data_IF_047997859274
#
_entry.id   IF_047997859274
#
_cell.length_a   1.000
_cell.length_b   1.000
_cell.length_c   1.000
_cell.angle_alpha   90.00
_cell.angle_beta   90.00
_cell.angle_gamma   90.00
#
_symmetry.space_group_name_H-M   'P 1'
#
loop_
_entity.id
_entity.type
_entity.pdbx_description
1 polymer ?
#
# COMPACT_ATOMS: atom_id res chain seq x y z
N UNK A 1 -8.94 -19.56 5.53
CA UNK A 1 -9.94 -18.94 5.35
C UNK A 1 -9.15 -17.79 4.51
N UNK A 2 -8.20 -17.34 5.75
CA UNK A 2 -7.35 -16.31 4.74
C UNK A 2 -6.76 -16.18 3.54
N UNK A 3 -6.22 -17.57 3.35
CA UNK A 3 -5.24 -18.12 2.74
C UNK A 3 -6.21 -18.14 1.24
N UNK A 4 -7.45 -19.09 1.55
CA UNK A 4 -8.56 -19.15 0.42
C UNK A 4 -8.99 -17.91 -0.52
N UNK A 5 -8.79 -16.35 0.53
CA UNK A 5 -9.51 -15.17 0.00
C UNK A 5 -8.42 -14.53 -1.09
N UNK A 6 -7.06 -14.55 -0.49
CA UNK A 6 -5.72 -14.06 -1.15
C UNK A 6 -5.39 -14.82 -2.35
N UNK A 7 -5.52 -16.26 -2.80
CA UNK A 7 -5.44 -17.03 -3.46
C UNK A 7 -6.54 -17.11 -4.80
N UNK A 8 -8.07 -16.59 -4.22
CA UNK A 8 -8.84 -16.01 -4.95
C UNK A 8 -8.58 -14.85 -5.72
N UNK A 9 -8.12 -13.45 -4.70
CA UNK A 9 -8.02 -12.22 -5.57
C UNK A 9 -6.57 -12.44 -6.06
N UNK A 10 -5.27 -13.37 -5.80
CA UNK A 10 -4.14 -13.71 -7.11
C UNK A 10 -4.94 -14.30 -8.34
N UNK A 11 -5.76 -15.54 -7.95
CA UNK A 11 -6.01 -16.24 -9.25
C UNK A 11 -6.67 -14.57 -10.52
N UNK A 12 -7.86 -14.15 -9.87
CA UNK A 12 -8.52 -12.91 -9.86
C UNK A 12 -7.40 -11.70 -11.25
N UNK A 13 -6.82 -10.94 -10.27
CA UNK A 13 -5.79 -10.11 -10.88
C UNK A 13 -4.50 -10.95 -12.07
N UNK A 14 -4.47 -12.14 -11.69
CA UNK A 14 -3.61 -12.76 -12.94
C UNK A 14 -4.62 -13.03 -14.36
N UNK A 15 -6.12 -13.28 -14.10
CA UNK A 15 -6.57 -13.02 -15.16
C UNK A 15 -7.22 -11.79 -15.83
N UNK A 16 -6.89 -10.95 -14.65
CA UNK A 16 -6.94 -9.43 -15.48
C UNK A 16 -5.33 -8.98 -16.27
N UNK A 17 -4.15 -9.16 -15.36
CA UNK A 17 -2.95 -9.28 -16.16
C UNK A 17 -3.10 -10.01 -17.55
N UNK A 18 -3.03 -11.06 -17.96
CA UNK A 18 -3.27 -11.75 -18.75
C UNK A 18 -3.95 -10.74 -20.08
N UNK A 19 -5.04 -10.30 -19.45
CA UNK A 19 -5.99 -9.35 -20.49
C UNK A 19 -4.87 -7.73 -21.09
N UNK A 20 -4.05 -7.76 -20.27
CA UNK A 20 -3.39 -6.56 -21.12
C UNK A 20 -3.00 -5.50 -19.69
N UNK A 21 -4.39 -5.21 -18.21
CA UNK A 21 -3.76 -4.71 -17.79
C UNK A 21 -2.98 -4.54 -16.44
N UNK A 22 -2.52 -3.10 -16.09
CA UNK A 22 -1.61 -2.90 -15.29
C UNK A 22 -2.21 -3.04 -14.13
N UNK A 23 -1.34 -2.90 -12.82
CA UNK A 23 -2.22 -3.35 -11.02
C UNK A 23 -3.05 -2.28 -10.93
N UNK A 24 -2.87 -0.84 -11.39
CA UNK A 24 -3.87 0.03 -10.64
C UNK A 24 -5.33 -0.33 -11.69
N UNK A 25 -5.56 -0.54 -12.85
CA UNK A 25 -6.43 -1.11 -13.57
C UNK A 25 -6.93 -2.42 -13.38
N UNK A 26 -6.39 -3.11 -13.01
CA UNK A 26 -6.34 -4.30 -12.05
C UNK A 26 -7.20 -4.23 -11.06
N UNK A 27 -6.64 -3.15 -10.19
CA UNK A 27 -7.60 -3.23 -8.70
C UNK A 27 -8.88 -2.14 -9.09
N UNK A 28 -9.21 -1.61 -9.89
CA UNK A 28 -10.03 -1.05 -10.82
C UNK A 28 -10.95 -1.57 -10.91
N UNK A 29 -11.03 -2.51 -11.88
CA UNK A 29 -11.82 -3.68 -12.30
C UNK A 29 -12.38 -4.29 -11.25
N UNK A 30 -11.10 -4.61 -9.98
CA UNK A 30 -12.28 -5.38 -8.92
C UNK A 30 -13.18 -4.53 -8.24
N UNK A 31 -12.93 -3.60 -7.70
CA UNK A 31 -13.66 -2.12 -7.16
C UNK A 31 -14.63 -1.82 -7.60
N UNK A 32 -14.91 -1.62 -8.90
CA UNK A 32 -16.06 -1.57 -9.93
C UNK A 32 -16.73 -2.83 -9.96
N UNK A 33 -16.24 -4.09 -9.99
CA UNK A 33 -17.15 -5.36 -10.11
C UNK A 33 -17.76 -5.95 -8.51
N UNK A 34 -17.29 -5.12 -8.10
CA UNK A 34 -17.68 -4.77 -6.55
C UNK A 34 -18.80 -4.31 -6.16
N UNK A 35 -19.23 -3.46 -7.27
CA UNK A 35 -20.40 -2.51 -7.09
C UNK A 35 -19.60 -1.43 -5.70
N UNK A 36 -18.66 -1.34 -5.46
CA UNK A 36 -18.20 -0.30 -4.50
C UNK A 36 -17.44 0.75 -4.64
N UNK A 37 -17.80 1.96 -4.28
CA UNK A 37 -16.75 3.17 -4.02
C UNK A 37 -15.11 2.64 -3.84
N UNK A 38 -14.07 3.06 -3.97
CA UNK A 38 -12.87 2.82 -3.71
C UNK A 38 -12.59 3.00 -2.23
N UNK A 39 -13.01 3.88 -1.55
CA UNK A 39 -13.24 4.26 -0.05
C UNK A 39 -14.03 3.51 0.88
N UNK A 40 -14.50 2.28 0.43
CA UNK A 40 -15.43 1.37 0.68
C UNK A 40 -14.91 0.12 1.13
N UNK A 41 -13.41 -0.13 0.18
CA UNK A 41 -12.75 -1.23 0.34
C UNK A 41 -12.05 -1.04 1.33
N UNK A 42 -11.38 0.10 2.30
CA UNK A 42 -10.82 0.12 3.41
C UNK A 42 -11.83 -0.17 4.78
N UNK A 43 -13.33 -0.24 4.62
CA UNK A 43 -14.05 -0.92 5.66
C UNK A 43 -14.76 -2.26 5.53
N UNK A 44 -13.96 -2.76 4.15
CA UNK A 44 -14.35 -4.29 4.54
C UNK A 44 -12.97 -4.86 5.49
N UNK A 45 -13.58 -5.34 6.26
CA UNK A 45 -12.53 -5.89 7.57
C UNK A 45 -11.19 -6.84 7.10
N UNK A 46 -11.72 -7.51 5.85
CA UNK A 46 -10.86 -8.73 5.47
C UNK A 46 -9.87 -8.35 4.49
N UNK A 47 -10.50 -7.50 3.47
CA UNK A 47 -9.42 -6.71 2.68
C UNK A 47 -8.36 -5.35 3.55
N UNK A 48 -7.45 -5.78 3.97
CA UNK A 48 -6.12 -5.09 4.46
C UNK A 48 -4.90 -4.55 3.57
N UNK A 49 -4.66 -3.12 3.98
CA UNK A 49 -3.61 -2.95 3.16
C UNK A 49 -2.67 -3.84 3.12
N UNK A 50 -1.85 -4.48 3.81
CA UNK A 50 -1.70 -5.81 3.71
C UNK A 50 -1.38 -6.67 3.16
N UNK A 51 -2.87 -7.21 2.70
CA UNK A 51 -3.11 -8.35 1.98
C UNK A 51 -3.56 -7.89 0.64
N UNK A 52 -3.51 -6.47 0.19
CA UNK A 52 -3.28 -6.02 -0.93
C UNK A 52 -2.15 -5.57 -1.80
N UNK A 53 -1.38 -5.39 -0.68
CA UNK A 53 0.06 -5.34 -1.29
C UNK A 53 0.49 -6.74 -1.78
N UNK A 54 0.53 -7.48 -0.97
CA UNK A 54 0.59 -8.85 -1.19
C UNK A 54 0.67 -9.67 -2.00
N UNK A 55 -1.55 -8.94 -2.46
CA UNK A 55 -1.87 -10.11 -3.59
C UNK A 55 -1.42 -8.77 -5.12
N UNK A 56 -0.87 -7.81 -4.95
CA UNK A 56 -0.73 -6.90 -6.58
C UNK A 56 0.81 -7.74 -6.52
N UNK A 57 1.86 -7.69 -5.47
CA UNK A 57 2.87 -7.86 -5.45
C UNK A 57 2.90 -9.75 -6.30
N UNK A 58 2.23 -10.26 -5.39
CA UNK A 58 2.56 -11.43 -5.80
C UNK A 58 2.09 -12.14 -7.42
N UNK A 59 1.00 -11.17 -7.71
CA UNK A 59 0.59 -11.29 -8.79
C UNK A 59 1.56 -10.17 -10.40
N UNK A 60 2.09 -9.24 -10.09
CA UNK A 60 2.77 -8.05 -11.00
C UNK A 60 4.56 -8.69 -10.53
N UNK A 61 4.61 -9.16 -10.01
CA UNK A 61 6.26 -8.71 -8.80
C UNK A 61 6.59 -8.08 -9.17
N UNK A 62 8.35 -7.94 -10.04
CA UNK A 62 8.80 -6.68 -10.50
C UNK A 62 8.23 -5.62 -11.44
N UNK A 63 7.02 -5.90 -12.19
CA UNK A 63 6.36 -4.81 -12.81
C UNK A 63 5.54 -4.09 -11.45
N UNK A 64 6.04 -4.01 -11.06
CA UNK A 64 5.24 -2.97 -9.62
C UNK A 64 6.02 -2.51 -8.50
N UNK A 65 6.54 -1.27 -8.51
CA UNK A 65 6.84 -0.56 -7.67
C UNK A 65 6.63 -0.47 -6.36
N UNK A 66 7.12 -0.48 -5.65
CA UNK A 66 6.73 -0.08 -3.75
C UNK A 66 6.02 0.94 -3.88
N UNK A 67 6.43 2.39 -4.64
CA UNK A 67 5.44 3.69 -5.10
C UNK A 67 4.31 3.36 -5.36
N UNK A 68 4.08 2.61 -6.56
CA UNK A 68 2.91 2.22 -7.46
C UNK A 68 1.84 1.58 -6.05
N UNK A 69 2.48 0.39 -5.64
CA UNK A 69 1.30 -0.31 -4.15
C UNK A 69 0.83 1.00 -3.65
N UNK A 70 1.93 1.24 -3.41
CA UNK A 70 1.67 3.01 -2.17
C UNK A 70 0.33 3.39 -2.55
N UNK A 71 0.65 4.01 -3.27
CA UNK A 71 -0.46 4.51 -4.38
C UNK A 71 -1.66 3.97 -4.75
N UNK A 72 -1.64 2.79 -4.85
CA UNK A 72 -3.22 2.32 -5.12
C UNK A 72 -3.53 1.62 -3.53
N UNK A 73 -2.92 1.09 -2.50
CA UNK A 73 -3.34 1.27 -1.03
C UNK A 73 -4.28 2.72 -0.93
N UNK A 74 -3.67 4.13 -1.24
CA UNK A 74 -3.95 4.84 -0.82
C UNK A 74 -5.47 5.74 -1.65
N UNK A 75 -5.36 5.15 -2.85
CA UNK A 75 -6.54 5.98 -3.87
C UNK A 75 -8.12 4.33 -2.88
N UNK A 76 -7.72 3.48 -2.62
CA UNK A 76 -8.31 2.59 -1.30
C UNK A 76 -8.93 3.01 -0.73
N UNK A 77 -8.31 4.07 -0.19
CA UNK A 77 -8.96 5.12 1.39
C UNK A 77 -7.96 4.36 2.15
N UNK A 78 -7.03 3.65 2.40
CA UNK A 78 -6.39 3.43 3.40
C UNK A 78 -5.34 4.19 4.02
N UNK A 79 -5.54 4.45 5.66
CA UNK A 79 -4.61 5.49 5.64
C UNK A 79 -3.17 5.17 5.82
N UNK A 80 -2.13 6.51 6.08
CA UNK A 80 -0.91 6.92 5.80
C UNK A 80 -0.21 5.48 6.56
N UNK A 81 -0.59 5.38 7.93
CA UNK A 81 -0.12 4.01 8.54
C UNK A 81 -0.09 2.71 8.34
N UNK A 82 -1.24 2.76 7.62
CA UNK A 82 -1.45 0.80 6.64
C UNK A 82 -0.76 1.11 5.51
N UNK A 83 -0.14 2.23 4.63
CA UNK A 83 0.85 2.49 3.68
C UNK A 83 1.55 1.96 4.37
N UNK A 84 2.43 2.48 5.11
CA UNK A 84 3.78 2.33 6.14
C UNK A 84 3.86 0.62 6.20
N UNK A 85 2.71 0.17 7.29
CA UNK A 85 3.10 -1.37 7.41
C UNK A 85 2.80 -2.00 6.23
N UNK A 86 2.33 -2.09 5.45
CA UNK A 86 2.10 -2.89 3.88
C UNK A 86 3.18 -2.53 3.12
N UNK A 87 3.79 -1.66 3.20
CA UNK A 87 5.28 -1.43 2.52
C UNK A 87 6.35 -1.50 2.99
N UNK A 88 6.69 -1.98 4.30
CA UNK A 88 6.92 -2.55 5.17
C UNK A 88 7.67 -3.82 5.37
N UNK A 89 6.09 -4.20 5.19
CA UNK A 89 6.24 -5.73 5.36
C UNK A 89 6.54 -6.54 3.82
N UNK A 90 6.31 -5.67 2.82
CA UNK A 90 6.21 -6.33 1.70
C UNK A 90 7.48 -6.11 1.00
N UNK A 91 8.46 -5.28 1.46
CA UNK A 91 9.43 -4.98 0.73
C UNK A 91 10.55 -4.78 2.45
N UNK A 92 10.58 -5.33 2.77
CA UNK A 92 11.57 -5.22 3.91
C UNK A 92 12.89 -4.92 3.56
N UNK A 93 13.60 -5.26 2.55
CA UNK A 93 14.85 -4.42 2.21
C UNK A 93 14.90 -3.04 1.98
N UNK A 94 13.77 -2.10 2.09
CA UNK A 94 13.54 -0.61 1.75
C UNK A 94 14.44 -0.16 3.28
N UNK A 95 14.58 1.04 3.51
CA UNK A 95 15.10 1.82 4.55
C UNK A 95 14.15 2.56 4.80
N UNK A 96 13.87 3.01 6.41
CA UNK A 96 12.89 3.73 6.86
C UNK A 96 12.97 5.23 6.31
N UNK A 97 13.82 5.79 5.39
CA UNK A 97 14.08 7.15 4.55
C UNK A 97 13.43 6.64 3.24
N UNK A 98 13.72 5.43 2.52
CA UNK A 98 13.04 4.63 1.35
C UNK A 98 11.28 4.67 1.58
N UNK A 99 10.90 4.20 2.38
CA UNK A 99 9.49 4.38 2.93
C UNK A 99 8.84 5.67 3.25
N UNK A 100 10.03 6.14 4.04
CA UNK A 100 9.38 7.94 4.12
C UNK A 100 9.07 8.80 2.65
N UNK A 101 10.06 8.64 2.02
CA UNK A 101 9.76 9.15 0.52
C UNK A 101 8.45 9.10 -0.18
N UNK A 102 8.16 7.61 -0.16
CA UNK A 102 6.99 6.99 -0.25
C UNK A 102 5.85 7.15 -0.35
N UNK A 103 5.53 7.36 1.58
CA UNK A 103 4.77 7.70 2.24
C UNK A 103 4.67 9.66 1.50
N UNK A 104 5.52 10.39 1.67
CA UNK A 104 5.52 12.01 1.40
C UNK A 104 5.44 11.96 -0.52
N UNK A 105 5.28 10.76 -0.93
CA UNK A 105 5.49 11.01 -2.35
C UNK A 105 4.04 11.55 -3.08
N UNK A 106 4.02 12.47 -3.87
CA UNK A 106 3.04 13.60 -4.54
C UNK A 106 1.08 12.69 -4.65
N UNK A 107 1.51 11.15 -5.12
CA UNK A 107 0.91 10.09 -5.29
C UNK A 107 0.24 9.39 -4.40
N UNK A 108 0.65 9.50 -3.14
CA UNK A 108 0.78 8.89 -1.90
C UNK A 108 0.33 9.73 -0.42
N UNK A 109 1.07 10.50 -0.14
CA UNK A 109 0.24 11.35 1.03
C UNK A 109 1.22 12.48 1.64
N UNK A 110 1.67 13.16 0.32
CA UNK A 110 2.36 15.03 0.10
C UNK A 110 1.87 15.37 1.15
N UNK A 111 1.06 16.12 1.86
CA UNK A 111 0.92 16.70 3.00
C UNK A 111 0.40 16.21 4.18
N UNK A 112 1.16 15.12 4.26
CA UNK A 112 1.03 14.47 6.16
C UNK A 112 2.00 15.58 6.37
N UNK A 113 1.65 16.07 7.88
CA UNK A 113 2.57 16.94 9.08
C UNK A 113 3.67 16.08 9.52
N UNK A 114 4.42 16.72 10.34
CA UNK A 114 5.57 15.77 10.61
C UNK A 114 5.13 15.04 11.71
N UNK A 115 4.02 15.30 12.53
CA UNK A 115 3.55 14.28 13.81
C UNK A 115 3.32 13.01 13.03
N UNK A 116 1.88 13.60 12.40
CA UNK A 116 1.40 12.03 11.30
C UNK A 116 2.27 11.18 11.00
N UNK A 117 3.39 11.78 9.91
CA UNK A 117 4.10 10.92 9.44
C UNK A 117 5.20 10.45 10.51
N UNK A 118 5.32 10.69 11.91
CA UNK A 118 6.02 10.23 13.02
C UNK A 118 5.74 8.88 13.42
N UNK A 119 3.64 9.13 13.47
CA UNK A 119 3.12 8.05 14.22
C UNK A 119 2.70 7.00 13.05
N UNK A 120 2.58 7.38 11.69
CA UNK A 120 2.44 6.14 10.73
C UNK A 120 3.81 5.60 10.58
N UNK A 121 5.10 5.97 11.09
CA UNK A 121 6.39 5.15 10.73
C UNK A 121 6.56 4.66 11.78
N UNK A 122 6.34 4.93 12.95
CA UNK A 122 6.18 3.86 14.32
C UNK A 122 4.84 2.97 14.17
N UNK A 123 3.84 3.04 13.62
CA UNK A 123 2.95 1.70 13.50
C UNK A 123 2.80 1.00 12.40
N UNK A 124 3.43 1.43 11.97
CA UNK A 124 4.02 0.47 10.53
C UNK A 124 5.16 0.12 11.10
N UNK A 125 5.53 -0.38 12.32
CA UNK A 125 6.79 -0.88 12.39
C UNK A 125 8.39 -0.74 12.71
N UNK A 126 8.64 0.46 12.29
CA UNK A 126 9.63 1.38 12.54
C UNK A 126 10.01 1.61 14.34
N UNK A 127 11.15 1.99 14.55
CA UNK A 127 11.33 2.49 16.22
C UNK A 127 11.12 3.64 15.95
N UNK A 128 10.69 4.78 17.18
CA UNK A 128 10.15 5.93 17.27
C UNK A 128 11.46 6.61 16.96
N UNK A 129 12.83 6.21 17.60
CA UNK A 129 14.11 6.94 16.54
C UNK A 129 14.47 6.89 15.96
N UNK A 130 14.20 5.96 14.91
CA UNK A 130 14.41 5.73 13.38
C UNK A 130 13.68 6.31 12.59
N UNK A 131 11.79 6.58 13.15
CA UNK A 131 11.08 7.57 12.72
C UNK A 131 11.26 8.95 13.12
N UNK A 132 11.78 9.51 14.01
CA UNK A 132 12.23 10.85 14.30
C UNK A 132 13.17 11.44 13.57
N UNK A 133 14.08 10.22 13.28
CA UNK A 133 15.10 10.86 12.52
C UNK A 133 14.98 11.00 10.89
N UNK A 134 14.46 10.06 10.64
CA UNK A 134 13.75 9.89 8.84
C UNK A 134 12.86 11.53 8.38
N UNK A 135 11.65 11.57 9.79
CA UNK A 135 11.40 12.92 9.60
C UNK A 135 11.90 14.29 10.03
N UNK A 136 13.06 14.23 10.51
CA UNK A 136 14.14 15.25 10.56
C UNK A 136 14.96 15.49 8.74
N UNK A 137 15.12 14.53 8.63
CA UNK A 137 15.59 15.05 7.42
C UNK A 137 14.74 15.14 5.80
N UNK A 138 13.64 14.64 6.18
CA UNK A 138 12.52 14.91 5.10
C UNK A 138 11.67 16.06 5.35
N UNK A 139 11.83 16.98 6.73
CA UNK A 139 10.52 18.06 6.98
C UNK A 139 11.49 19.26 7.40
N UNK A 140 13.23 19.20 6.93
CA UNK A 140 14.07 20.47 6.99
C UNK A 140 13.99 20.98 5.65
#
# INVERSE_FOLDING_TARGET
MFNDLREKMVTVLARIRERGYGPQEAITHIVQSLGSRYSDVSRVNVLTAKLIADVIYSTYQDETSAQEIAGIIRMLGYASRDVVGAIHEQFPELTPEDVGRIVLNEQVYPNTDRSTFVAAMTYGGYSREESEQVASLLYS
#
